data_IF_365462172027
#
_entry.id   IF_365462172027
#
_cell.length_a   1.000
_cell.length_b   1.000
_cell.length_c   1.000
_cell.angle_alpha   90.00
_cell.angle_beta   90.00
_cell.angle_gamma   90.00
#
_symmetry.space_group_name_H-M   'P 1'
#
loop_
_entity.id
_entity.type
_entity.pdbx_description
1 polymer ?
#
# COMPACT_ATOMS: atom_id res chain seq x y z
N UNK A 1 -5.52 3.74 24.39
CA UNK A 1 -5.73 5.18 24.22
C UNK A 1 -5.59 5.12 22.76
N UNK A 2 -6.96 5.98 22.46
CA UNK A 2 -7.90 6.05 20.79
C UNK A 2 -7.68 8.28 21.06
N UNK A 3 -6.91 8.28 20.69
CA UNK A 3 -6.66 9.78 20.09
C UNK A 3 -6.49 9.78 18.59
N UNK A 4 -7.97 10.07 17.84
CA UNK A 4 -7.80 10.66 16.44
C UNK A 4 -9.12 11.46 16.15
N UNK A 5 -8.91 12.28 17.16
CA UNK A 5 -10.39 13.75 16.83
C UNK A 5 -9.61 14.16 15.55
N UNK A 6 -10.25 13.57 14.54
CA UNK A 6 -10.15 14.41 12.87
C UNK A 6 -11.38 15.53 13.34
N UNK A 7 -11.01 16.42 13.44
CA UNK A 7 -11.97 17.47 13.26
C UNK A 7 -11.52 17.92 11.85
N UNK A 8 -13.13 17.26 11.39
CA UNK A 8 -13.32 17.93 9.87
C UNK A 8 -14.20 19.30 9.47
N UNK A 9 -13.23 19.88 10.36
CA UNK A 9 -13.55 21.37 9.88
C UNK A 9 -13.85 21.75 8.01
N UNK A 10 -14.71 21.34 7.32
CA UNK A 10 -14.93 22.07 6.20
C UNK A 10 -14.42 23.41 5.80
N UNK A 11 -13.05 24.02 5.88
CA UNK A 11 -12.85 25.01 5.98
C UNK A 11 -13.07 25.27 4.07
N UNK A 12 -13.61 26.25 3.89
CA UNK A 12 -13.91 26.80 2.31
C UNK A 12 -12.78 27.22 1.47
N UNK A 13 -12.09 26.36 0.85
CA UNK A 13 -10.85 26.92 0.19
C UNK A 13 -10.31 28.04 -0.66
N UNK A 14 -11.22 28.66 -1.22
CA UNK A 14 -11.26 30.19 -1.75
C UNK A 14 -10.99 31.11 -0.58
N UNK A 15 -11.14 30.88 0.61
CA UNK A 15 -10.86 31.99 1.97
C UNK A 15 -9.33 31.73 2.14
N UNK A 16 -8.51 30.66 1.83
CA UNK A 16 -7.43 30.69 2.15
C UNK A 16 -6.41 31.58 1.04
N UNK A 17 -5.25 32.01 2.48
CA UNK A 17 -4.03 32.74 1.15
C UNK A 17 -3.43 31.41 0.63
N UNK A 18 -2.73 31.56 -0.55
CA UNK A 18 -2.06 30.92 -1.49
C UNK A 18 -1.41 29.96 -0.64
N UNK A 19 -0.43 30.73 0.11
CA UNK A 19 0.51 29.94 1.07
C UNK A 19 -0.20 28.74 1.72
N UNK A 20 -1.15 29.30 2.25
CA UNK A 20 -2.16 28.06 3.34
C UNK A 20 -2.68 27.41 2.55
N UNK A 21 -2.80 27.40 1.36
CA UNK A 21 -3.72 26.41 0.80
C UNK A 21 -2.68 25.55 0.12
N UNK A 22 -1.63 26.06 -0.25
CA UNK A 22 -0.47 24.76 -0.92
C UNK A 22 -0.03 23.83 0.49
N UNK A 23 0.60 24.63 1.37
CA UNK A 23 0.78 24.04 2.61
C UNK A 23 -0.23 22.77 3.33
N UNK A 24 -1.67 22.86 3.12
CA UNK A 24 -2.71 22.23 3.40
C UNK A 24 -2.39 20.96 2.46
N UNK A 25 -2.36 21.56 1.00
CA UNK A 25 -2.87 20.08 0.06
C UNK A 25 -1.30 19.31 -0.20
N UNK A 26 0.17 19.86 0.29
CA UNK A 26 1.25 19.07 0.79
C UNK A 26 0.63 18.26 1.79
N UNK A 27 -0.27 18.58 2.87
CA UNK A 27 -0.13 17.65 3.97
C UNK A 27 -1.42 16.63 3.50
N UNK A 28 -2.19 17.07 2.94
CA UNK A 28 -3.33 16.41 2.54
C UNK A 28 -2.53 14.71 1.47
N UNK A 29 -2.09 15.05 0.41
CA UNK A 29 -0.67 14.62 -0.62
C UNK A 29 -0.37 13.44 0.18
N UNK A 30 0.75 13.95 1.76
CA UNK A 30 1.14 13.22 2.40
C UNK A 30 0.59 12.34 3.37
N UNK A 31 -0.83 12.75 3.83
CA UNK A 31 -1.83 11.74 4.65
C UNK A 31 -2.35 10.78 3.44
N UNK A 32 -2.56 11.14 2.14
CA UNK A 32 -2.83 10.57 1.10
C UNK A 32 -1.83 8.82 1.10
N UNK A 33 -0.62 9.06 1.13
CA UNK A 33 0.98 8.12 1.19
C UNK A 33 0.39 7.36 2.43
N UNK A 34 0.28 7.83 3.56
CA UNK A 34 0.59 7.29 5.42
C UNK A 34 -0.86 6.82 5.03
N UNK A 35 -1.80 7.10 4.90
CA UNK A 35 -2.94 6.05 4.72
C UNK A 35 -2.71 5.04 3.93
N UNK A 36 -1.98 5.21 2.65
CA UNK A 36 -1.71 3.71 2.04
C UNK A 36 -1.19 2.68 2.46
N UNK A 37 -0.21 2.63 3.46
CA UNK A 37 0.88 2.19 4.18
C UNK A 37 0.08 1.30 4.70
N UNK A 38 -0.80 2.19 6.13
CA UNK A 38 -1.98 1.59 6.74
C UNK A 38 -2.70 0.51 6.33
N UNK A 39 -2.87 0.88 5.04
CA UNK A 39 -4.17 0.14 4.23
C UNK A 39 -3.43 -1.36 4.19
N UNK A 40 -2.26 -1.32 3.64
CA UNK A 40 -1.08 -2.47 3.28
C UNK A 40 -1.46 -3.11 4.55
N UNK A 41 -0.90 -3.12 5.39
CA UNK A 41 -0.65 -3.23 6.58
C UNK A 41 -1.79 -3.99 7.17
N UNK A 42 -3.19 -3.47 7.30
CA UNK A 42 -4.64 -4.02 7.87
C UNK A 42 -4.68 -4.87 6.82
N UNK A 43 -4.23 -5.04 5.65
CA UNK A 43 -4.65 -6.22 4.84
C UNK A 43 -4.14 -7.12 4.62
N UNK A 44 -2.94 -7.24 4.77
CA UNK A 44 -1.57 -8.11 5.33
C UNK A 44 -2.31 -8.67 7.05
N UNK A 45 -2.79 -7.95 8.01
CA UNK A 45 -2.94 -8.87 9.11
C UNK A 45 -4.02 -9.42 9.07
N UNK A 46 -4.84 -9.03 8.32
CA UNK A 46 -6.74 -9.57 8.23
C UNK A 46 -6.68 -10.82 7.68
N UNK A 47 -5.58 -11.04 6.89
CA UNK A 47 -5.14 -11.98 5.59
C UNK A 47 -4.61 -13.23 6.38
N UNK A 48 -3.32 -12.72 7.39
CA UNK A 48 -3.15 -14.07 7.98
C UNK A 48 -3.79 -14.12 8.84
N UNK A 49 -4.55 -13.41 9.82
CA UNK A 49 -5.15 -14.14 10.39
C UNK A 49 -6.80 -14.43 10.37
N UNK A 50 -6.89 -14.46 8.92
CA UNK A 50 -8.31 -15.13 8.05
C UNK A 50 -9.40 -14.46 8.57
N UNK A 51 -9.55 -12.78 9.12
CA UNK A 51 -10.53 -12.54 10.21
C UNK A 51 -11.44 -12.26 8.82
N UNK A 52 -11.17 -12.27 7.29
CA UNK A 52 -12.10 -12.06 6.45
C UNK A 52 -13.15 -13.09 6.21
N UNK A 53 -12.75 -14.41 7.15
CA UNK A 53 -13.67 -15.62 7.18
C UNK A 53 -14.74 -15.34 8.35
N UNK A 54 -14.36 -14.54 9.41
CA UNK A 54 -15.32 -14.29 10.30
C UNK A 54 -16.54 -13.38 10.45
N UNK A 55 -15.78 -12.17 9.26
CA UNK A 55 -16.91 -11.66 8.67
C UNK A 55 -17.55 -11.83 7.72
N UNK A 56 -17.48 -13.42 7.25
CA UNK A 56 -18.24 -14.09 6.06
C UNK A 56 -17.68 -13.72 4.71
N UNK A 57 -16.88 -13.29 4.41
CA UNK A 57 -16.15 -13.15 2.95
C UNK A 57 -15.20 -14.08 2.49
N UNK A 58 -15.65 -14.61 1.46
CA UNK A 58 -14.60 -16.20 1.27
C UNK A 58 -13.38 -15.56 0.43
N UNK A 59 -12.78 -14.19 0.43
CA UNK A 59 -11.66 -14.11 0.30
C UNK A 59 -11.61 -12.18 0.47
N UNK A 60 -10.48 -12.08 0.91
CA UNK A 60 -9.60 -10.63 0.43
C UNK A 60 -10.38 -9.98 -0.06
N UNK A 61 -10.12 -10.39 -1.59
CA UNK A 61 -10.95 -9.66 -2.42
C UNK A 61 -12.26 -9.03 -2.12
N UNK A 62 -12.88 -10.37 -1.87
CA UNK A 62 -14.49 -10.12 -1.66
C UNK A 62 -14.52 -9.16 -0.49
N UNK A 63 -13.85 -8.92 0.81
CA UNK A 63 -13.85 -8.17 1.25
C UNK A 63 -13.65 -6.49 1.21
N UNK A 64 -12.37 -6.65 0.49
CA UNK A 64 -12.51 -5.25 -0.55
C UNK A 64 -13.60 -4.72 -1.26
N UNK A 65 -13.95 -5.80 -2.14
CA UNK A 65 -14.58 -5.14 -3.19
C UNK A 65 -16.10 -4.68 -2.31
N UNK A 66 -17.01 -6.04 -1.96
CA UNK A 66 -18.07 -5.70 -1.28
C UNK A 66 -18.03 -4.42 -0.47
N UNK A 67 -17.16 -4.99 0.73
CA UNK A 67 -17.30 -4.22 2.13
C UNK A 67 -16.77 -2.56 2.26
N UNK A 68 -15.60 -2.66 1.09
CA UNK A 68 -14.73 -1.53 1.30
C UNK A 68 -15.22 -0.62 -0.40
N UNK A 69 -15.78 -1.42 -0.85
CA UNK A 69 -16.08 -0.78 -1.93
C UNK A 69 -15.02 -0.28 -3.35
N UNK A 70 -14.31 -1.10 -3.16
CA UNK A 70 -12.80 -1.00 -4.11
C UNK A 70 -13.50 -1.30 -5.78
N UNK A 71 -12.73 -1.22 -7.00
CA UNK A 71 -12.95 -1.88 -8.03
C UNK A 71 -12.25 -3.36 -7.63
N UNK A 72 -12.38 -3.98 -8.58
CA UNK A 72 -11.65 -5.05 -8.89
C UNK A 72 -10.13 -5.10 -9.20
N UNK A 73 -9.76 -3.74 -9.95
CA UNK A 73 -8.17 -3.50 -10.42
C UNK A 73 -7.59 -2.82 -8.58
N UNK A 74 -8.45 -2.22 -7.95
CA UNK A 74 -8.01 -1.45 -6.64
C UNK A 74 -7.98 -2.79 -5.95
N UNK A 75 -8.61 -3.35 -5.99
CA UNK A 75 -8.42 -4.95 -5.16
C UNK A 75 -7.31 -5.75 -4.97
N UNK A 76 -6.98 -6.15 -6.32
CA UNK A 76 -5.80 -6.77 -6.75
C UNK A 76 -4.82 -6.04 -6.68
N UNK A 77 -4.74 -4.93 -7.09
CA UNK A 77 -3.30 -3.74 -6.54
C UNK A 77 -3.07 -3.97 -5.39
N UNK A 78 -3.73 -4.13 -4.15
CA UNK A 78 -3.72 -3.64 -3.15
C UNK A 78 -3.34 -5.30 -2.45
N UNK A 79 -4.21 -6.34 -2.53
CA UNK A 79 -3.50 -7.64 -2.40
C UNK A 79 -1.92 -8.10 -3.00
N UNK A 80 -1.68 -7.62 -4.13
CA UNK A 80 -0.79 -8.12 -4.45
C UNK A 80 0.42 -7.10 -4.06
N UNK A 81 0.47 -5.59 -3.93
CA UNK A 81 1.17 -5.36 -2.46
C UNK A 81 0.95 -5.49 -1.38
N UNK A 82 -0.16 -5.96 -0.71
CA UNK A 82 0.22 -6.23 0.62
C UNK A 82 0.76 -8.17 0.52
N UNK A 83 1.15 -8.32 -0.34
CA UNK A 83 1.90 -9.83 -0.29
C UNK A 83 3.02 -10.24 0.18
N UNK A 84 3.94 -8.29 -0.43
CA UNK A 84 5.13 -8.28 -0.09
C UNK A 84 5.34 -8.25 1.35
N UNK A 85 4.45 -8.16 2.02
CA UNK A 85 4.34 -7.90 3.40
C UNK A 85 4.63 -8.84 4.01
N UNK A 86 4.41 -10.11 3.78
CA UNK A 86 4.33 -11.67 4.09
C UNK A 86 6.20 -11.91 3.66
N UNK A 87 6.91 -11.37 3.32
CA UNK A 87 7.84 -12.01 3.17
C UNK A 87 8.80 -10.90 3.11
N UNK A 88 8.60 -9.57 3.42
CA UNK A 88 9.49 -8.79 3.95
C UNK A 88 8.52 -7.34 4.83
N UNK A 89 8.21 -7.69 6.07
CA UNK A 89 7.00 -6.10 6.59
C UNK A 89 8.26 -5.25 6.56
N UNK A 90 9.34 -4.98 6.66
CA UNK A 90 10.31 -3.51 6.43
C UNK A 90 10.10 -3.12 5.97
N UNK A 91 9.81 -3.46 4.69
CA UNK A 91 9.29 -2.39 3.06
C UNK A 91 8.28 -1.43 3.89
N UNK A 92 7.43 -1.70 4.50
CA UNK A 92 6.67 -1.28 4.89
C UNK A 92 7.15 0.69 5.34
N UNK A 93 8.81 0.48 5.79
CA UNK A 93 8.89 2.14 6.41
C UNK A 93 9.52 2.90 5.39
N UNK A 94 10.07 1.94 4.29
CA UNK A 94 10.47 3.08 2.94
C UNK A 94 8.87 3.46 1.84
N UNK A 95 8.09 2.49 2.74
CA UNK A 95 6.51 3.33 1.74
C UNK A 95 6.27 4.34 2.42
N UNK A 96 6.45 4.25 3.83
CA UNK A 96 5.66 5.74 4.56
C UNK A 96 6.64 6.88 4.40
N UNK A 97 7.92 6.43 4.74
CA UNK A 97 9.10 7.65 4.38
C UNK A 97 9.05 8.05 2.32
N UNK A 98 8.27 7.16 1.79
CA UNK A 98 8.56 7.58 0.38
C UNK A 98 9.38 7.15 -0.70
N UNK A 99 10.04 6.86 -0.38
CA UNK A 99 11.40 5.89 -1.59
C UNK A 99 10.80 4.82 -2.08
N UNK A 100 9.95 4.06 -1.29
CA UNK A 100 9.19 3.52 -2.42
C UNK A 100 7.69 3.52 -2.28
N UNK A 101 6.62 3.49 -3.47
CA UNK A 101 5.35 3.65 -4.10
C UNK A 101 4.76 2.10 -4.20
N UNK A 102 3.23 2.56 -4.43
CA UNK A 102 2.50 1.55 -4.15
C UNK A 102 2.76 0.37 -5.43
N UNK A 103 3.06 1.42 -6.69
CA UNK A 103 3.45 1.04 -7.96
C UNK A 103 4.20 -0.39 -7.53
N UNK A 104 5.54 0.33 -7.10
CA UNK A 104 6.59 -0.84 -6.89
C UNK A 104 6.24 -1.71 -6.10
N UNK A 105 5.84 -1.65 -5.14
CA UNK A 105 5.17 -2.78 -4.61
C UNK A 105 4.21 -3.81 -5.01
N UNK A 106 2.51 -3.37 -6.03
CA UNK A 106 2.25 -3.92 -6.61
C UNK A 106 3.31 -5.21 -7.48
N UNK A 107 4.36 -4.37 -8.01
CA UNK A 107 4.98 -5.07 -9.58
C UNK A 107 6.03 -6.40 -8.46
N UNK A 108 6.31 -5.80 -7.54
CA UNK A 108 7.02 -6.88 -6.43
C UNK A 108 6.67 -7.98 -5.76
N UNK A 109 5.40 -7.75 -5.39
CA UNK A 109 4.15 -8.61 -5.11
C UNK A 109 3.72 -9.36 -6.28
N UNK A 110 3.69 -9.05 -7.68
CA UNK A 110 3.45 -10.08 -8.73
C UNK A 110 4.51 -11.12 -9.04
N UNK A 111 5.52 -10.47 -8.54
CA UNK A 111 6.64 -10.88 -9.12
C UNK A 111 6.98 -12.40 -8.22
N UNK A 112 6.62 -11.68 -6.64
CA UNK A 112 6.88 -13.37 -5.89
C UNK A 112 5.47 -14.07 -6.15
N UNK A 113 4.24 -13.51 -6.20
CA UNK A 113 2.86 -14.72 -7.18
C UNK A 113 3.38 -15.56 -7.93
N UNK A 114 4.14 -14.90 -9.31
CA UNK A 114 4.88 -15.73 -10.23
C UNK A 114 5.68 -16.76 -9.86
N UNK A 115 6.54 -16.82 -9.06
CA UNK A 115 7.36 -17.46 -8.47
C UNK A 115 6.63 -18.77 -7.37
N UNK A 116 5.78 -17.98 -6.32
CA UNK A 116 5.29 -19.28 -5.84
C UNK A 116 4.06 -20.25 -6.60
N UNK A 117 3.64 -19.62 -7.85
CA UNK A 117 2.72 -20.66 -8.46
C UNK A 117 3.69 -21.09 -9.38
N UNK A 118 5.25 -21.36 -9.61
CA UNK A 118 6.25 -21.99 -10.14
C UNK A 118 7.04 -22.74 -9.36
N UNK A 119 6.10 -23.08 -7.88
CA UNK A 119 7.12 -23.92 -6.89
C UNK A 119 8.42 -23.27 -6.56
N UNK A 120 8.54 -22.28 -6.64
CA UNK A 120 10.23 -21.46 -6.39
C UNK A 120 9.82 -20.52 -5.20
N UNK A 121 10.80 -20.39 -4.00
CA UNK A 121 10.80 -19.93 -2.68
C UNK A 121 11.27 -17.91 -3.21
N UNK A 122 10.83 -17.37 -2.76
CA UNK A 122 11.12 -15.92 -2.72
C UNK A 122 11.51 -15.75 -0.94
N UNK A 123 12.69 -14.86 -1.18
CA UNK A 123 12.83 -14.97 -0.23
C UNK A 123 13.25 -13.16 0.20
N UNK A 124 13.45 -13.00 1.82
CA UNK A 124 13.63 -11.28 2.27
C UNK A 124 14.87 -11.05 1.58
N UNK A 125 15.93 -11.57 1.27
CA UNK A 125 17.07 -11.09 0.75
C UNK A 125 16.39 -10.90 -0.66
N UNK A 126 16.31 -11.38 -1.67
CA UNK A 126 15.33 -11.57 -2.78
C UNK A 126 14.63 -10.03 -2.83
N UNK A 127 14.03 -10.06 -1.79
CA UNK A 127 12.68 -8.65 -2.17
C UNK A 127 14.32 -7.53 -1.96
N UNK A 128 14.65 -7.69 -1.11
CA UNK A 128 15.58 -6.63 -0.38
C UNK A 128 16.67 -6.15 -1.41
N UNK A 129 16.94 -6.70 -2.67
CA UNK A 129 18.05 -6.90 -3.51
C UNK A 129 17.04 -6.21 -4.41
N UNK A 130 16.00 -6.20 -4.56
CA UNK A 130 14.99 -5.61 -5.94
C UNK A 130 14.49 -3.96 -5.30
N UNK A 131 14.43 -3.96 -4.01
CA UNK A 131 14.28 -2.76 -3.46
C UNK A 131 15.41 -1.96 -3.67
N UNK A 132 16.29 -2.11 -3.25
CA UNK A 132 17.59 -1.30 -3.53
C UNK A 132 17.88 -0.77 -4.79
N UNK A 133 17.40 -1.98 -5.74
CA UNK A 133 17.24 -1.43 -7.17
C UNK A 133 16.57 -0.30 -7.89
N UNK A 134 15.47 -0.16 -7.24
CA UNK A 134 14.12 0.06 -7.22
C UNK A 134 13.80 1.56 -6.69
N UNK A 135 14.58 1.80 -5.42
CA UNK A 135 14.45 2.82 -4.23
C UNK A 135 15.01 4.31 -5.05
N UNK A 136 13.85 5.37 -4.85
CA UNK A 136 14.41 6.59 -5.57
C UNK A 136 13.99 6.60 -7.02
N UNK A 137 13.85 5.62 -7.80
CA UNK A 137 13.78 5.69 -9.53
C UNK A 137 11.94 5.87 -9.36
N UNK A 138 11.82 6.37 -10.41
CA UNK A 138 10.43 6.77 -11.42
C UNK A 138 9.70 5.56 -11.95
N UNK A 139 9.25 5.68 -11.99
CA UNK A 139 7.99 4.22 -12.42
C UNK A 139 8.69 3.43 -13.86
N UNK A 140 9.23 5.03 -14.64
CA UNK A 140 9.97 4.07 -15.76
C UNK A 140 11.26 3.18 -15.66
N UNK A 141 11.92 3.80 -14.70
CA UNK A 141 13.41 2.89 -14.49
C UNK A 141 13.27 1.89 -13.81
N UNK A 142 12.17 1.72 -13.01
CA UNK A 142 11.33 0.83 -12.22
C UNK A 142 11.05 -0.25 -13.20
N UNK A 143 10.96 -0.05 -14.25
CA UNK A 143 10.63 -1.11 -15.42
C UNK A 143 10.97 -1.89 -16.12
N UNK A 144 12.78 -0.94 -16.22
CA UNK A 144 13.83 -1.63 -16.44
C UNK A 144 14.60 -3.12 -15.60
N UNK A 145 14.14 -2.96 -14.16
CA UNK A 145 14.68 -3.96 -13.14
C UNK A 145 14.01 -5.23 -13.02
N UNK A 146 12.37 -5.22 -13.27
CA UNK A 146 11.53 -5.87 -12.71
C UNK A 146 11.12 -7.06 -14.50
#
# INVERSE_FOLDING_TARGET
MMDANVQNDVVKLTDLTPQILIENFDRAVKNEKSATHLVLQYIHEVSERSLHLDLGYESIYKLLTDRHKYSSNQAYDRIDAARVLKVNPQVIEKVQDGSLNLTQLIKVGQCIKHEEKAGREFTAAQSENIFEQIENQTIFETEKVL
#
